data_IF_866840056470
#
_entry.id   IF_866840056470
#
_cell.length_a   1.000
_cell.length_b   1.000
_cell.length_c   1.000
_cell.angle_alpha   90.00
_cell.angle_beta   90.00
_cell.angle_gamma   90.00
#
_symmetry.space_group_name_H-M   'P 1'
#
loop_
_entity.id
_entity.type
_entity.pdbx_description
1 polymer ?
#
# COMPACT_ATOMS: atom_id res chain seq x y z
N UNK A 1 7.15 16.56 -34.23
CA UNK A 1 8.65 16.08 -33.22
C UNK A 1 8.22 16.48 -31.71
N UNK A 2 7.40 17.38 -30.99
CA UNK A 2 7.57 17.78 -29.99
C UNK A 2 6.29 16.81 -29.30
N UNK A 3 5.13 16.49 -30.40
CA UNK A 3 4.22 15.23 -29.65
C UNK A 3 5.09 14.23 -29.50
N UNK A 4 5.84 13.52 -29.80
CA UNK A 4 6.79 12.08 -30.03
C UNK A 4 7.65 12.13 -28.45
N UNK A 5 7.69 13.53 -28.11
CA UNK A 5 8.53 13.70 -27.17
C UNK A 5 7.66 13.74 -25.33
N UNK A 6 6.02 14.24 -25.41
CA UNK A 6 5.70 14.51 -24.65
C UNK A 6 5.69 12.80 -23.52
N UNK A 7 5.23 11.90 -24.08
CA UNK A 7 5.83 10.50 -23.46
C UNK A 7 6.89 10.59 -22.85
N UNK A 8 7.73 10.62 -23.41
CA UNK A 8 9.11 10.43 -22.83
C UNK A 8 9.66 11.63 -22.02
N UNK A 9 9.62 12.97 -21.66
CA UNK A 9 9.59 13.45 -20.68
C UNK A 9 8.76 13.23 -20.03
N UNK A 10 7.53 13.18 -19.67
CA UNK A 10 6.40 12.45 -18.79
C UNK A 10 7.33 11.04 -17.80
N UNK A 11 7.76 10.29 -18.60
CA UNK A 11 8.79 9.55 -18.16
C UNK A 11 9.78 9.61 -17.37
N UNK A 12 10.84 10.53 -17.93
CA UNK A 12 11.92 11.40 -17.04
C UNK A 12 11.59 12.20 -16.35
N UNK A 13 10.09 12.73 -15.46
CA UNK A 13 9.81 13.55 -14.68
C UNK A 13 8.86 12.79 -13.79
N UNK A 14 8.26 11.66 -13.80
CA UNK A 14 7.82 10.87 -13.01
C UNK A 14 9.10 9.74 -12.16
N UNK A 15 10.21 9.34 -12.99
CA UNK A 15 11.12 8.73 -12.48
C UNK A 15 12.02 8.94 -11.95
N UNK A 16 12.48 10.49 -12.48
CA UNK A 16 13.60 11.58 -11.50
C UNK A 16 12.47 11.74 -9.86
N UNK A 17 10.92 12.28 -10.05
CA UNK A 17 10.52 12.39 -8.81
C UNK A 17 10.28 11.09 -7.66
N UNK A 18 10.24 10.12 -8.39
CA UNK A 18 10.29 9.27 -7.91
C UNK A 18 11.22 8.53 -7.02
N UNK A 19 12.37 8.78 -8.23
CA UNK A 19 14.25 8.25 -7.68
C UNK A 19 14.52 8.94 -6.39
N UNK A 20 14.16 10.48 -6.75
CA UNK A 20 14.82 11.05 -5.51
C UNK A 20 13.38 10.80 -4.26
N UNK A 21 12.89 10.22 -4.42
CA UNK A 21 11.74 10.35 -3.14
C UNK A 21 12.47 8.47 -2.43
N UNK A 22 12.46 7.96 -3.38
CA UNK A 22 13.11 6.07 -3.00
C UNK A 22 14.40 6.20 -2.31
N UNK A 23 15.54 7.27 -3.04
CA UNK A 23 16.78 7.71 -2.46
C UNK A 23 17.20 8.17 -1.34
N UNK A 24 15.82 9.24 -0.98
CA UNK A 24 15.99 9.72 0.08
C UNK A 24 15.72 8.64 1.15
N UNK A 25 15.01 8.01 1.08
CA UNK A 25 14.56 6.65 2.16
C UNK A 25 15.02 6.18 2.51
N UNK A 26 16.12 5.74 1.09
CA UNK A 26 16.85 4.59 1.56
C UNK A 26 18.47 5.44 2.73
N UNK A 27 19.08 6.49 2.00
CA UNK A 27 19.56 7.16 3.08
C UNK A 27 19.25 7.35 4.72
N UNK A 28 17.88 7.34 4.62
CA UNK A 28 17.24 7.64 6.21
C UNK A 28 17.05 6.35 6.91
N UNK A 29 16.74 5.19 5.98
CA UNK A 29 16.83 3.77 6.55
C UNK A 29 17.84 3.29 6.77
N UNK A 30 19.28 3.54 6.07
CA UNK A 30 20.40 3.12 6.73
C UNK A 30 20.91 4.38 7.73
N UNK A 31 20.59 5.26 7.56
CA UNK A 31 21.25 6.32 9.06
C UNK A 31 19.92 5.51 10.11
N UNK A 32 18.83 5.43 10.14
CA UNK A 32 18.49 4.49 11.25
C UNK A 32 18.43 3.01 11.60
N UNK A 33 19.03 2.56 10.66
CA UNK A 33 20.05 0.99 10.96
C UNK A 33 21.29 1.14 11.91
N UNK A 34 22.13 2.28 11.38
CA UNK A 34 23.09 2.41 12.19
C UNK A 34 23.01 2.78 13.39
N UNK A 35 22.03 3.61 13.44
CA UNK A 35 21.65 4.34 14.99
C UNK A 35 21.02 3.13 15.57
N UNK A 36 20.22 2.35 15.49
CA UNK A 36 19.79 0.95 15.83
C UNK A 36 20.78 0.37 16.31
N UNK A 37 21.32 0.08 15.58
CA UNK A 37 22.80 -1.00 15.72
C UNK A 37 24.02 -0.66 16.82
N UNK A 38 24.15 0.52 16.73
CA UNK A 38 24.65 1.73 17.61
C UNK A 38 24.25 1.43 19.31
N UNK A 39 22.65 1.71 19.21
CA UNK A 39 21.79 1.55 20.30
C UNK A 39 22.04 -0.15 21.02
N UNK A 40 21.63 -1.24 20.38
CA UNK A 40 21.66 -2.72 20.72
C UNK A 40 22.88 -2.86 21.29
N UNK A 41 24.31 -2.28 20.39
CA UNK A 41 25.44 -2.72 21.21
C UNK A 41 25.41 -2.03 22.56
N UNK A 42 24.61 -1.15 22.89
CA UNK A 42 25.38 -0.16 24.06
C UNK A 42 24.18 -1.44 25.53
N UNK A 43 23.22 -1.72 25.11
CA UNK A 43 21.99 -2.39 25.37
C UNK A 43 22.55 -3.33 25.78
N UNK A 44 23.57 -4.40 24.83
CA UNK A 44 24.25 -5.55 25.04
C UNK A 44 25.07 -5.73 26.63
N UNK A 45 25.45 -4.70 26.59
CA UNK A 45 26.73 -3.82 27.67
C UNK A 45 25.49 -3.90 29.07
N UNK A 46 24.92 -3.09 28.92
CA UNK A 46 24.02 -2.41 30.26
C UNK A 46 23.02 -3.38 30.60
N UNK A 47 21.61 -3.46 29.67
CA UNK A 47 20.78 -4.14 29.62
C UNK A 47 20.52 -5.49 28.31
N UNK A 48 21.32 -6.41 28.69
CA UNK A 48 21.37 -7.64 27.45
C UNK A 48 19.79 -8.65 27.26
N UNK A 49 19.10 -8.28 28.00
CA UNK A 49 17.52 -8.61 27.96
C UNK A 49 16.86 -7.92 27.03
N UNK A 50 17.03 -6.55 27.24
CA UNK A 50 16.37 -5.71 26.16
C UNK A 50 16.82 -6.13 24.75
N UNK A 51 18.59 -5.70 24.70
CA UNK A 51 19.16 -6.33 23.62
C UNK A 51 18.41 -7.22 22.86
N UNK A 52 18.12 -8.38 23.38
CA UNK A 52 17.63 -9.47 23.33
C UNK A 52 16.16 -9.36 22.66
N UNK A 53 15.68 -8.76 23.10
CA UNK A 53 14.38 -8.18 23.41
C UNK A 53 14.30 -7.84 21.68
N UNK A 54 14.72 -6.44 21.23
CA UNK A 54 14.76 -5.71 20.36
C UNK A 54 14.85 -6.47 19.14
N UNK A 55 16.21 -7.03 19.22
CA UNK A 55 16.73 -8.28 18.14
C UNK A 55 15.68 -9.06 17.42
N UNK A 56 14.67 -9.16 18.75
CA UNK A 56 13.48 -10.69 18.16
C UNK A 56 12.63 -10.08 17.69
N UNK A 57 12.10 -8.58 18.58
CA UNK A 57 11.44 -7.54 17.60
C UNK A 57 11.80 -7.29 16.10
N UNK A 58 12.90 -7.12 16.02
CA UNK A 58 13.19 -6.90 14.76
C UNK A 58 13.20 -7.51 13.89
N UNK A 59 13.31 -9.08 14.01
CA UNK A 59 13.19 -9.98 13.20
C UNK A 59 11.75 -10.64 12.91
N UNK A 60 10.90 -10.30 14.22
CA UNK A 60 9.42 -10.50 13.83
C UNK A 60 8.70 -9.63 13.07
N UNK A 61 9.34 -8.86 12.86
CA UNK A 61 9.09 -7.19 11.79
C UNK A 61 8.62 -7.44 10.64
N UNK A 62 10.05 -8.37 10.30
CA UNK A 62 9.97 -8.26 8.72
C UNK A 62 8.82 -9.24 8.48
N UNK A 63 8.52 -10.12 8.59
CA UNK A 63 7.55 -11.02 8.17
C UNK A 63 6.09 -10.88 8.63
N UNK A 64 5.96 -10.28 10.41
CA UNK A 64 4.87 -10.29 11.22
C UNK A 64 4.42 -11.19 11.17
N UNK A 65 5.42 -12.56 11.89
CA UNK A 65 5.16 -14.07 11.98
C UNK A 65 5.61 -13.57 13.80
N UNK A 66 4.34 -14.39 14.36
CA UNK A 66 4.46 -14.01 16.01
C UNK A 66 2.99 -14.89 16.60
N UNK A 67 3.07 -15.39 17.94
CA UNK A 67 1.58 -15.67 18.56
C UNK A 67 0.74 -14.51 18.79
N UNK A 68 -0.63 -14.60 18.02
CA UNK A 68 -1.66 -13.44 17.82
C UNK A 68 -2.10 -13.01 19.10
N UNK A 69 -2.19 -13.97 20.18
CA UNK A 69 -2.55 -13.72 21.66
C UNK A 69 -1.41 -13.41 22.68
N UNK A 70 -0.25 -12.81 21.99
CA UNK A 70 0.85 -12.30 22.62
C UNK A 70 0.95 -10.79 22.33
N UNK A 71 0.62 -10.21 23.52
CA UNK A 71 0.34 -8.73 23.71
C UNK A 71 1.94 -8.03 22.96
N UNK A 72 2.95 -8.47 23.58
CA UNK A 72 3.95 -7.80 22.83
C UNK A 72 3.67 -8.05 21.04
N UNK A 73 3.49 -9.11 20.69
CA UNK A 73 3.83 -9.22 19.03
C UNK A 73 2.58 -8.31 18.80
N UNK A 74 1.04 -8.08 19.48
CA UNK A 74 0.23 -7.21 18.93
C UNK A 74 0.43 -5.70 18.94
N UNK A 75 0.83 -5.63 19.71
CA UNK A 75 1.75 -3.71 19.99
C UNK A 75 2.98 -4.21 18.77
N UNK A 76 4.00 -4.68 18.77
CA UNK A 76 4.56 -5.32 17.52
C UNK A 76 4.21 -4.89 16.16
N UNK A 77 2.85 -5.65 15.79
CA UNK A 77 2.18 -5.45 14.46
C UNK A 77 1.42 -4.57 14.33
N UNK A 78 0.98 -3.65 15.25
CA UNK A 78 0.23 -2.42 15.17
C UNK A 78 1.28 -1.61 14.85
N UNK A 79 2.70 -1.17 15.59
CA UNK A 79 3.33 -0.24 15.21
C UNK A 79 3.83 -0.57 13.65
N UNK A 80 4.50 -1.69 13.34
CA UNK A 80 4.75 -2.11 11.88
C UNK A 80 3.72 -1.77 11.31
N UNK A 81 2.59 -2.13 11.01
CA UNK A 81 1.77 -2.03 10.12
C UNK A 81 1.33 -0.58 9.99
N UNK A 82 1.60 0.78 10.85
CA UNK A 82 1.38 1.74 10.88
C UNK A 82 2.44 2.04 9.53
N UNK A 83 3.76 1.41 9.73
CA UNK A 83 4.93 2.02 8.46
C UNK A 83 4.82 1.42 7.26
N UNK A 84 3.73 0.50 7.39
CA UNK A 84 3.65 -0.05 5.97
C UNK A 84 2.29 0.18 4.73
N UNK A 85 1.19 0.51 5.84
CA UNK A 85 -0.04 0.57 5.70
C UNK A 85 -0.64 2.22 5.26
N UNK A 86 -0.93 2.39 4.65
CA UNK A 86 -1.47 4.27 4.23
C UNK A 86 -2.74 4.45 3.77
N UNK A 87 -2.73 5.59 3.16
CA UNK A 87 -3.31 6.01 2.62
C UNK A 87 -4.51 7.31 2.58
N UNK A 88 -5.22 7.57 2.00
CA UNK A 88 -6.57 8.47 2.02
C UNK A 88 -7.17 8.39 1.39
N UNK A 89 -8.35 8.76 1.56
CA UNK A 89 -9.87 8.51 0.71
C UNK A 89 -10.45 9.77 1.51
N UNK A 90 -11.93 9.74 0.71
CA UNK A 90 -12.65 10.87 1.14
C UNK A 90 -14.22 9.73 0.56
N UNK A 91 -15.24 9.84 1.49
CA UNK A 91 -16.74 9.01 1.16
C UNK A 91 -17.19 10.15 -0.13
N UNK A 92 -17.79 10.02 -0.69
CA UNK A 92 -18.90 10.66 -1.99
C UNK A 92 -20.56 10.54 -2.01
N UNK A 93 -21.64 10.66 -1.78
CA UNK A 93 -21.49 12.21 -1.02
C UNK A 93 -20.86 11.64 0.72
N UNK A 94 -19.84 13.12 1.40
CA UNK A 94 -19.06 12.44 2.55
C UNK A 94 -19.78 13.39 3.36
N UNK A 95 -19.31 13.13 4.70
CA UNK A 95 -19.62 14.03 5.70
C UNK A 95 -18.59 15.35 5.37
N UNK A 96 -19.13 16.97 5.55
CA UNK A 96 -18.24 17.84 5.79
C UNK A 96 -17.82 18.49 6.68
N UNK A 97 -16.93 18.90 7.20
CA UNK A 97 -15.96 19.49 8.13
C UNK A 97 -15.71 21.15 7.40
N UNK A 98 -16.72 22.05 8.41
CA UNK A 98 -15.89 23.43 7.99
C UNK A 98 -15.82 23.72 5.95
N UNK A 99 -17.11 22.76 5.48
CA UNK A 99 -17.18 22.93 4.29
C UNK A 99 -15.94 22.10 3.18
N UNK A 100 -15.21 21.21 3.66
CA UNK A 100 -14.74 20.48 3.11
C UNK A 100 -14.55 19.03 3.67
N UNK A 101 -14.59 17.81 2.63
CA UNK A 101 -15.04 16.41 3.02
C UNK A 101 -13.62 16.31 3.98
N UNK A 102 -14.38 15.05 4.75
CA UNK A 102 -13.53 14.66 5.69
C UNK A 102 -12.95 13.33 5.32
N UNK A 103 -11.87 13.48 5.56
CA UNK A 103 -10.65 12.50 5.27
C UNK A 103 -10.29 10.70 5.69
N UNK A 104 -10.68 10.33 4.95
CA UNK A 104 -10.74 8.73 5.40
C UNK A 104 -9.10 8.23 5.52
N UNK A 105 -8.27 8.28 6.78
CA UNK A 105 -6.75 7.79 6.75
C UNK A 105 -6.74 6.79 7.09
N UNK A 106 -5.52 6.03 6.71
CA UNK A 106 -4.93 4.87 6.53
C UNK A 106 -6.25 4.07 6.38
N UNK A 107 -6.22 4.49 5.05
CA UNK A 107 -7.93 3.42 4.50
C UNK A 107 -7.19 1.99 4.17
N UNK A 108 -5.57 1.56 3.87
CA UNK A 108 -5.68 0.07 4.13
C UNK A 108 -5.16 -0.99 5.14
N UNK A 109 -5.16 0.26 5.98
CA UNK A 109 -4.86 0.23 7.52
C UNK A 109 -6.47 -0.88 8.24
N UNK A 110 -7.80 -0.22 7.57
CA UNK A 110 -9.16 -0.13 8.06
C UNK A 110 -9.32 -1.29 7.25
N UNK A 111 -9.19 -1.65 6.26
CA UNK A 111 -9.07 -2.72 5.40
C UNK A 111 -8.75 -4.04 6.17
N UNK A 112 -7.21 -3.62 6.27
CA UNK A 112 -6.71 -4.66 7.06
C UNK A 112 -7.35 -5.63 8.78
N UNK A 113 -8.06 -4.22 9.34
CA UNK A 113 -9.15 -4.46 10.07
C UNK A 113 -10.06 -5.20 9.95
N UNK A 114 -10.87 -4.43 8.63
CA UNK A 114 -11.63 -5.26 8.41
C UNK A 114 -11.79 -6.83 7.86
N UNK A 115 -10.67 -7.41 7.47
CA UNK A 115 -10.43 -8.35 7.02
C UNK A 115 -10.16 -9.32 8.31
N UNK A 116 -9.49 -9.10 9.12
CA UNK A 116 -9.27 -9.50 10.67
C UNK A 116 -10.30 -9.47 11.95
N UNK A 117 -11.61 -9.31 11.23
CA UNK A 117 -12.80 -9.27 12.26
C UNK A 117 -14.17 -8.20 12.76
N UNK A 118 -13.24 -6.61 12.15
CA UNK A 118 -14.37 -5.58 12.18
C UNK A 118 -15.09 -6.12 10.97
N UNK A 119 -16.34 -6.40 10.77
CA UNK A 119 -17.25 -6.95 9.48
C UNK A 119 -16.98 -8.29 8.62
N UNK A 120 -15.59 -8.53 8.91
CA UNK A 120 -15.97 -10.42 8.49
C UNK A 120 -15.40 -11.31 9.24
N UNK A 121 -16.38 -12.52 9.85
CA UNK A 121 -15.71 -13.06 10.81
C UNK A 121 -15.17 -13.98 9.95
N UNK A 122 -13.80 -14.49 10.31
CA UNK A 122 -13.25 -15.60 9.51
C UNK A 122 -13.93 -16.69 10.34
N UNK A 123 -14.02 -18.09 10.44
CA UNK A 123 -14.34 -19.21 11.11
C UNK A 123 -13.30 -19.06 12.12
N UNK A 124 -14.29 -20.09 13.20
CA UNK A 124 -13.31 -20.13 14.73
C UNK A 124 -12.37 -21.06 14.40
N UNK A 125 -11.18 -21.16 15.09
CA UNK A 125 -10.27 -21.84 15.07
C UNK A 125 -9.16 -21.80 14.09
N UNK A 126 -9.04 -23.06 13.65
CA UNK A 126 -7.42 -22.79 12.67
C UNK A 126 -7.70 -22.08 11.31
N UNK A 127 -9.03 -21.93 11.00
CA UNK A 127 -9.33 -21.12 9.66
C UNK A 127 -8.83 -19.69 10.32
N UNK A 128 -9.63 -18.79 11.34
CA UNK A 128 -9.01 -17.64 11.47
C UNK A 128 -7.73 -17.31 12.14
N UNK A 129 -6.96 -18.17 12.43
CA UNK A 129 -5.40 -18.41 12.65
C UNK A 129 -4.79 -17.87 11.78
N UNK A 130 -5.36 -18.98 10.36
CA UNK A 130 -4.55 -18.97 9.13
C UNK A 130 -4.79 -17.94 8.36
N UNK A 131 -5.89 -17.07 8.23
CA UNK A 131 -6.52 -15.46 7.56
C UNK A 131 -5.60 -14.59 8.57
N UNK A 132 -5.66 -14.44 9.87
CA UNK A 132 -5.10 -13.55 10.51
C UNK A 132 -3.24 -13.60 10.33
N UNK A 133 -2.69 -14.64 9.53
CA UNK A 133 -1.24 -14.51 9.72
C UNK A 133 -1.22 -14.45 7.91
N UNK A 134 -1.68 -14.34 7.23
CA UNK A 134 -2.02 -14.19 5.85
C UNK A 134 -2.13 -12.61 5.96
N UNK A 135 -3.15 -12.47 6.33
CA UNK A 135 -3.73 -10.74 6.81
C UNK A 135 -2.28 -9.79 6.60
N UNK A 136 -1.46 -9.74 8.71
CA UNK A 136 -0.61 -9.62 8.49
C UNK A 136 0.39 -9.92 7.87
N UNK A 137 1.08 -10.99 7.34
CA UNK A 137 1.90 -11.12 6.15
C UNK A 137 1.75 -10.38 5.20
N UNK A 138 0.49 -9.87 4.77
CA UNK A 138 0.17 -9.04 3.57
C UNK A 138 0.16 -8.04 3.79
N UNK A 139 0.23 -7.81 5.19
CA UNK A 139 0.62 -6.05 5.75
C UNK A 139 2.13 -6.19 5.71
N UNK A 140 3.20 -6.86 6.27
CA UNK A 140 3.93 -6.82 6.18
C UNK A 140 5.13 -6.48 5.52
N UNK A 141 5.83 -5.78 5.97
CA UNK A 141 7.10 -5.04 5.07
C UNK A 141 8.17 -6.02 4.21
N UNK A 142 8.21 -7.49 4.47
CA UNK A 142 8.41 -8.00 3.53
C UNK A 142 7.96 -8.68 1.92
N UNK A 143 6.28 -8.39 2.76
CA UNK A 143 5.30 -8.66 1.60
C UNK A 143 5.64 -7.38 0.70
N UNK A 144 5.50 -6.23 0.86
CA UNK A 144 5.90 -4.87 0.22
C UNK A 144 7.34 -5.49 -0.52
N UNK A 145 8.53 -5.92 0.02
CA UNK A 145 9.66 -6.18 -0.71
C UNK A 145 9.24 -7.29 -1.77
N UNK A 146 8.36 -8.35 -1.22
CA UNK A 146 8.37 -9.44 -2.78
C UNK A 146 7.32 -8.74 -3.44
N UNK A 147 6.58 -8.07 -3.79
CA UNK A 147 5.64 -7.44 -4.34
C UNK A 147 6.42 -6.40 -5.32
N UNK A 148 7.12 -5.55 -4.51
CA UNK A 148 8.57 -4.81 -5.41
C UNK A 148 9.23 -5.29 -6.18
N UNK A 149 9.89 -6.09 -5.71
CA UNK A 149 10.47 -7.22 -6.79
C UNK A 149 9.66 -7.44 -8.06
N UNK A 150 8.51 -7.86 -7.77
CA UNK A 150 7.93 -8.64 -8.71
C UNK A 150 7.66 -7.45 -9.62
N UNK A 151 7.32 -6.21 -9.17
CA UNK A 151 6.74 -5.08 -9.98
C UNK A 151 7.16 -4.73 -11.27
N UNK A 152 8.69 -4.68 -11.49
CA UNK A 152 9.04 -3.77 -12.46
C UNK A 152 9.16 -4.92 -13.30
N UNK A 153 9.25 -6.47 -13.06
CA UNK A 153 8.87 -7.40 -13.95
C UNK A 153 7.42 -7.60 -14.81
N UNK A 154 6.27 -6.93 -13.85
CA UNK A 154 5.46 -7.35 -14.13
C UNK A 154 4.45 -6.18 -14.53
N UNK A 155 4.78 -5.13 -14.55
CA UNK A 155 4.62 -3.86 -14.80
C UNK A 155 4.37 -3.60 -16.45
N UNK A 156 5.21 -3.99 -17.03
CA UNK A 156 5.54 -3.62 -18.53
C UNK A 156 4.19 -4.53 -19.01
N UNK A 157 4.43 -5.31 -18.70
CA UNK A 157 3.05 -6.62 -19.37
C UNK A 157 1.71 -5.82 -18.82
N UNK A 158 1.63 -5.17 -18.03
CA UNK A 158 -0.03 -5.05 -17.46
C UNK A 158 0.22 -3.90 -18.37
N UNK A 159 1.09 -2.93 -18.55
CA UNK A 159 1.59 -1.56 -19.24
C UNK A 159 0.72 -2.10 -20.78
N UNK A 160 1.05 -2.85 -21.40
CA UNK A 160 0.91 -3.47 -22.75
C UNK A 160 -0.78 -3.84 -22.81
N UNK A 161 -0.96 -4.69 -22.07
CA UNK A 161 -2.50 -4.88 -21.73
C UNK A 161 -3.19 -3.54 -21.86
N UNK A 162 -2.94 -2.70 -20.81
CA UNK A 162 -3.79 -1.31 -20.93
C UNK A 162 -3.79 -1.00 -22.13
N UNK A 163 -2.51 -0.94 -22.95
CA UNK A 163 -2.66 -0.07 -24.21
C UNK A 163 -3.33 -0.59 -25.46
N UNK A 164 -2.79 -2.01 -25.43
CA UNK A 164 -4.10 -2.84 -26.06
C UNK A 164 -5.49 -2.66 -25.80
N UNK A 165 -5.64 -2.54 -25.02
CA UNK A 165 -7.33 -2.37 -24.69
C UNK A 165 -7.75 -0.61 -25.23
N UNK A 166 -7.12 0.09 -24.76
CA UNK A 166 -7.04 1.71 -25.26
C UNK A 166 -7.15 1.63 -26.94
N UNK A 167 -6.16 1.12 -27.07
CA UNK A 167 -6.28 1.00 -28.87
C UNK A 167 -8.08 0.24 -29.21
N UNK A 168 -8.03 -1.00 -28.53
CA UNK A 168 -8.94 -1.34 -29.28
C UNK A 168 -10.43 -0.47 -29.20
N UNK A 169 -10.54 0.31 -27.89
CA UNK A 169 -11.12 0.98 -27.26
C UNK A 169 -11.37 2.00 -28.18
N UNK A 170 -10.29 2.86 -28.80
CA UNK A 170 -10.31 4.04 -29.75
C UNK A 170 -10.62 3.29 -31.34
N UNK A 171 -10.47 2.15 -31.31
CA UNK A 171 -10.76 2.15 -32.83
C UNK A 171 -12.11 1.62 -33.04
N UNK A 172 -12.73 0.88 -31.98
CA UNK A 172 -14.26 0.82 -32.17
C UNK A 172 -15.26 1.88 -31.70
N UNK A 173 -14.69 3.13 -30.93
CA UNK A 173 -14.86 3.93 -30.72
C UNK A 173 -14.78 4.86 -31.92
N UNK A 174 -14.38 4.71 -33.23
CA UNK A 174 -14.33 5.19 -34.67
C UNK A 174 -13.34 6.23 -34.38
N UNK A 175 -12.22 6.02 -33.61
CA UNK A 175 -10.40 7.40 -33.51
C UNK A 175 -9.17 6.71 -33.72
N UNK A 176 -9.19 6.70 -34.94
CA UNK A 176 -7.95 5.92 -35.33
C UNK A 176 -6.91 6.49 -35.64
N UNK A 177 -7.34 7.35 -35.21
CA UNK A 177 -6.08 8.63 -34.68
C UNK A 177 -5.56 8.04 -33.24
N UNK A 178 -6.28 8.05 -32.87
CA UNK A 178 -6.41 8.18 -31.06
C UNK A 178 -5.17 6.46 -30.70
N UNK A 179 -5.79 5.72 -31.60
CA UNK A 179 -5.30 4.02 -31.79
C UNK A 179 -3.96 4.21 -31.82
N UNK A 180 -3.70 5.16 -33.04
CA UNK A 180 -2.41 4.89 -33.42
C UNK A 180 -1.06 5.63 -32.77
N UNK A 181 -1.67 6.82 -31.34
CA UNK A 181 -1.03 7.84 -30.97
C UNK A 181 -0.70 6.81 -29.86
N UNK A 182 -1.48 6.12 -29.11
CA UNK A 182 -1.46 5.10 -28.23
C UNK A 182 0.04 3.94 -28.53
N UNK A 183 -0.58 3.53 -30.07
CA UNK A 183 0.62 2.84 -30.70
C UNK A 183 1.89 2.91 -30.58
N UNK A 184 1.84 4.56 -30.83
CA UNK A 184 3.31 5.55 -30.79
C UNK A 184 3.94 5.49 -29.48
N UNK A 185 2.93 5.67 -28.40
CA UNK A 185 3.80 5.82 -27.03
C UNK A 185 3.83 5.07 -26.30
N UNK A 186 3.28 3.81 -27.21
CA UNK A 186 3.62 2.44 -26.15
C UNK A 186 5.36 1.94 -25.62
N UNK A 187 5.96 2.29 -26.36
CA UNK A 187 7.22 2.34 -26.41
C UNK A 187 7.95 3.11 -24.73
N UNK A 188 7.30 4.15 -24.66
CA UNK A 188 6.98 5.31 -23.61
C UNK A 188 6.51 4.54 -22.63
N UNK A 189 5.39 4.38 -22.63
CA UNK A 189 4.88 3.78 -21.57
C UNK A 189 5.19 2.05 -20.96
N UNK A 190 5.93 1.24 -21.61
CA UNK A 190 5.91 0.40 -21.54
C UNK A 190 7.62 0.77 -19.88
N UNK A 191 8.33 1.57 -20.55
CA UNK A 191 9.34 2.27 -19.81
C UNK A 191 9.22 2.90 -18.57
N UNK A 192 7.94 4.03 -18.59
CA UNK A 192 7.52 4.11 -17.38
C UNK A 192 7.07 3.28 -16.43
N UNK A 193 6.12 2.15 -17.04
CA UNK A 193 5.90 1.09 -16.31
C UNK A 193 6.83 0.26 -15.51
N UNK A 194 8.07 0.03 -16.38
CA UNK A 194 9.07 -0.86 -16.14
C UNK A 194 9.84 0.31 -14.68
N UNK A 195 9.95 1.90 -14.57
CA UNK A 195 10.74 2.32 -13.88
C UNK A 195 9.31 3.39 -12.63
N UNK A 196 8.29 3.08 -12.93
CA UNK A 196 7.29 3.71 -12.03
C UNK A 196 5.94 3.12 -11.91
N UNK A 197 5.68 1.80 -12.72
CA UNK A 197 4.60 1.10 -12.26
C UNK A 197 3.28 1.01 -13.16
N UNK A 198 2.64 -0.32 -13.07
CA UNK A 198 1.57 0.07 -14.01
C UNK A 198 0.43 -0.12 -12.71
N UNK A 199 -0.63 -0.38 -13.50
CA UNK A 199 -2.04 -0.56 -12.69
C UNK A 199 -3.06 -1.55 -13.56
N UNK A 200 -3.10 -2.79 -13.23
CA UNK A 200 -3.98 -3.59 -13.08
C UNK A 200 -5.84 -3.37 -12.97
N UNK A 201 -6.98 -3.27 -13.80
CA UNK A 201 -7.88 -3.04 -13.70
C UNK A 201 -8.90 -4.56 -13.51
N UNK A 202 -9.17 -5.20 -12.10
CA UNK A 202 -9.46 -6.01 -11.81
C UNK A 202 -11.39 -6.28 -11.94
N UNK A 203 -11.47 -5.08 -12.23
CA UNK A 203 -13.27 -4.88 -12.38
C UNK A 203 -14.11 -5.72 -13.11
N UNK A 204 -13.43 -6.52 -13.69
CA UNK A 204 -13.63 -7.95 -14.62
C UNK A 204 -14.05 -8.74 -13.30
N UNK A 205 -13.17 -8.85 -12.51
CA UNK A 205 -13.06 -9.42 -11.58
C UNK A 205 -14.72 -9.63 -10.47
N UNK A 206 -15.14 -8.51 -10.39
CA UNK A 206 -16.30 -7.52 -9.32
C UNK A 206 -17.35 -8.59 -9.72
N UNK A 207 -17.68 -9.17 -10.44
CA UNK A 207 -19.16 -10.31 -10.07
C UNK A 207 -18.94 -11.58 -9.24
N UNK A 208 -17.20 -11.80 -9.50
CA UNK A 208 -16.91 -12.74 -8.48
C UNK A 208 -16.77 -12.65 -7.09
N UNK A 209 -16.32 -11.68 -6.66
CA UNK A 209 -15.94 -10.77 -5.56
C UNK A 209 -16.72 -10.92 -4.65
N UNK A 210 -18.16 -9.95 -5.48
CA UNK A 210 -19.09 -9.02 -4.87
C UNK A 210 -20.32 -9.72 -4.02
N UNK A 211 -20.28 -11.00 -4.44
CA UNK A 211 -21.20 -12.07 -3.05
C UNK A 211 -20.59 -11.95 -1.74
N UNK A 212 -19.00 -12.29 -2.33
CA UNK A 212 -18.39 -11.88 -0.59
C UNK A 212 -18.32 -10.56 0.20
N UNK A 213 -18.36 -9.72 -0.58
CA UNK A 213 -18.49 -7.82 0.00
C UNK A 213 -19.88 -7.65 0.68
N UNK A 214 -21.04 -7.99 -0.30
CA UNK A 214 -22.44 -8.01 0.02
C UNK A 214 -22.68 -8.87 1.25
N UNK A 215 -22.09 -10.30 1.31
CA UNK A 215 -22.61 -10.97 2.40
C UNK A 215 -22.01 -10.29 4.15
N UNK A 216 -20.65 -9.98 3.51
CA UNK A 216 -19.78 -9.14 4.94
C UNK A 216 -20.46 -8.07 5.60
N UNK A 217 -21.05 -7.37 4.62
CA UNK A 217 -21.69 -6.24 5.24
C UNK A 217 -23.50 -6.55 5.17
N UNK A 218 -24.36 -7.44 5.21
CA UNK A 218 -25.19 -7.78 5.26
C UNK A 218 -25.90 -7.41 4.37
N UNK A 219 -25.51 -7.20 2.94
CA UNK A 219 -25.88 -6.53 1.54
C UNK A 219 -25.52 -4.96 1.72
N UNK A 220 -25.30 -3.81 2.69
CA UNK A 220 -25.43 -2.81 2.37
C UNK A 220 -24.39 -1.98 1.67
N UNK A 221 -23.01 -2.93 1.38
CA UNK A 221 -21.85 -2.70 0.76
C UNK A 221 -21.68 -3.45 -0.87
N UNK A 222 -21.36 -2.83 -1.79
CA UNK A 222 -21.12 -3.14 -3.04
C UNK A 222 -19.85 -2.62 -3.46
N UNK A 223 -18.70 -3.65 -4.34
CA UNK A 223 -17.38 -3.39 -4.62
C UNK A 223 -17.80 -3.10 -6.12
N UNK A 224 -17.43 -1.42 -6.43
CA UNK A 224 -17.86 -0.89 -7.51
C UNK A 224 -16.32 -0.85 -8.46
N UNK A 225 -15.39 -1.28 -7.82
CA UNK A 225 -13.82 -1.11 -8.27
C UNK A 225 -13.03 -2.04 -7.74
N UNK A 226 -11.59 -2.52 -8.69
CA UNK A 226 -10.69 -3.44 -7.82
C UNK A 226 -10.06 -3.42 -9.23
N UNK A 227 -8.56 -3.35 -8.23
CA UNK A 227 -7.19 -2.86 -9.14
C UNK A 227 -6.05 -3.33 -7.89
N UNK A 228 -5.12 -4.17 -8.90
CA UNK A 228 -3.83 -4.27 -8.35
C UNK A 228 -2.16 -3.24 -9.00
N UNK A 229 -2.04 -2.84 -8.27
CA UNK A 229 -0.99 -1.24 -8.39
C UNK A 229 0.47 -2.14 -8.59
N UNK A 230 1.25 -2.55 -9.18
CA UNK A 230 2.08 -3.34 -9.65
C UNK A 230 3.29 -1.92 -9.98
N UNK A 231 4.43 -1.69 -8.90
CA UNK A 231 5.50 -0.90 -8.87
C UNK A 231 6.18 -1.17 -9.45
N UNK A 232 6.92 -0.10 -10.06
CA UNK A 232 8.15 0.20 -11.33
C UNK A 232 9.32 -0.18 -10.57
N UNK A 233 10.61 0.12 -10.46
CA UNK A 233 11.78 0.14 -10.00
C UNK A 233 11.83 1.34 -8.67
N UNK A 234 11.30 2.56 -8.89
CA UNK A 234 11.45 3.91 -8.38
C UNK A 234 10.19 3.73 -7.80
N UNK A 235 8.94 3.01 -8.09
CA UNK A 235 7.72 3.64 -7.02
C UNK A 235 8.03 3.86 -5.53
N UNK A 236 7.70 4.44 -5.11
CA UNK A 236 7.82 4.71 -4.12
C UNK A 236 7.29 3.73 -3.01
N UNK A 237 5.78 3.18 -3.15
CA UNK A 237 5.11 2.48 -2.22
C UNK A 237 5.03 3.06 -0.71
N UNK A 238 4.42 4.32 -1.10
CA UNK A 238 4.11 5.73 -0.30
C UNK A 238 2.90 5.19 1.08
N UNK A 239 3.03 5.27 2.02
CA UNK A 239 2.64 5.21 3.22
C UNK A 239 2.00 6.71 3.65
N UNK A 240 1.19 7.09 3.27
CA UNK A 240 0.54 8.17 3.65
C UNK A 240 -0.60 8.75 2.46
N UNK A 241 -1.26 9.91 2.92
CA UNK A 241 -2.40 10.79 2.28
C UNK A 241 -2.20 10.67 0.93
N UNK A 242 -3.12 10.13 0.03
CA UNK A 242 -3.10 10.32 -1.55
C UNK A 242 -3.64 11.57 -1.87
N UNK A 243 -3.26 12.11 -3.06
CA UNK A 243 -3.68 13.07 -3.96
C UNK A 243 -3.59 14.49 -3.77
N UNK A 244 -3.89 15.19 -2.92
CA UNK A 244 -3.65 16.67 -2.79
C UNK A 244 -3.10 17.48 -1.88
N UNK A 245 -1.92 16.65 -1.26
CA UNK A 245 -0.71 17.03 -0.46
C UNK A 245 -0.54 17.13 1.21
N UNK A 246 0.56 17.41 1.40
CA UNK A 246 1.37 16.33 2.56
C UNK A 246 0.72 15.96 3.51
N UNK A 247 0.71 15.01 4.05
CA UNK A 247 1.64 14.32 5.46
C UNK A 247 2.25 12.71 4.79
N UNK A 248 3.22 12.61 4.64
CA UNK A 248 4.51 11.20 4.80
C UNK A 248 5.00 10.38 5.84
N UNK A 249 4.33 9.47 5.77
CA UNK A 249 5.08 9.13 6.60
C UNK A 249 5.89 7.76 6.63
N UNK A 250 6.05 7.49 5.22
CA UNK A 250 7.27 6.99 4.70
C UNK A 250 6.97 6.17 3.40
N UNK A 251 7.84 5.38 2.66
CA UNK A 251 8.36 5.03 1.61
C UNK A 251 8.03 3.26 2.01
N UNK A 252 7.69 2.27 0.79
CA UNK A 252 8.02 1.19 1.21
C UNK A 252 6.62 -0.05 1.00
N UNK A 253 5.65 0.71 1.97
CA UNK A 253 4.81 -0.20 1.44
C UNK A 253 4.30 -1.27 2.11
N UNK A 254 3.23 -1.93 1.84
CA UNK A 254 2.98 -3.76 2.31
C UNK A 254 2.37 -4.14 0.56
N UNK A 255 2.31 -5.37 0.54
CA UNK A 255 1.24 -6.11 -0.61
C UNK A 255 -0.16 -5.28 -0.49
N UNK A 256 -0.51 -5.15 0.64
CA UNK A 256 -2.07 -4.57 0.51
C UNK A 256 -2.13 -2.96 0.06
N UNK A 257 -1.05 -2.08 0.41
CA UNK A 257 -0.80 -1.29 -0.34
C UNK A 257 -0.90 -0.86 -2.15
N UNK A 258 -0.72 -2.46 -2.43
CA UNK A 258 -0.84 -2.11 -3.97
C UNK A 258 -2.59 -2.92 -4.45
N UNK A 259 -3.21 -2.88 -3.28
CA UNK A 259 -4.85 -3.11 -3.59
C UNK A 259 -5.62 -2.15 -3.71
N UNK A 260 -6.01 -1.37 -4.92
CA UNK A 260 -7.04 -0.67 -4.64
C UNK A 260 -8.52 -0.97 -5.09
N UNK A 261 -9.60 -0.46 -3.82
CA UNK A 261 -10.87 -1.27 -4.19
C UNK A 261 -11.86 0.01 -4.32
N UNK A 262 -13.19 0.36 -4.62
CA UNK A 262 -14.12 1.25 -4.92
C UNK A 262 -15.63 -0.03 -4.27
N UNK A 263 -16.18 1.06 -3.56
CA UNK A 263 -17.00 0.36 -2.55
C UNK A 263 -18.27 2.07 -3.09
N UNK A 264 -19.68 0.95 -3.20
CA UNK A 264 -21.03 2.26 -2.88
C UNK A 264 -21.83 1.42 -1.89
N UNK A 265 -22.42 2.41 -0.82
CA UNK A 265 -23.32 2.08 -0.18
C UNK A 265 -24.70 1.61 0.16
N UNK A 266 -25.26 1.10 0.64
CA UNK A 266 -26.46 1.19 0.09
C UNK A 266 -27.14 0.48 1.91
N UNK A 267 -28.64 0.79 1.65
CA UNK A 267 -29.03 0.03 3.47
C UNK A 267 -29.00 -1.46 3.64
N UNK A 268 -28.86 -1.97 4.55
CA UNK A 268 -28.82 -1.01 5.82
C UNK A 268 -27.42 -0.45 6.67
N UNK A 269 -26.42 0.16 5.28
CA UNK A 269 -25.25 0.24 5.92
C UNK A 269 -25.83 1.97 6.23
N UNK A 270 -25.00 2.19 7.43
CA UNK A 270 -25.22 3.88 7.53
C UNK A 270 -24.86 4.80 7.18
N UNK A 271 -23.69 4.65 5.91
CA UNK A 271 -23.40 5.29 4.59
C UNK A 271 -23.90 5.14 3.77
N UNK A 272 -25.62 4.56 3.61
CA UNK A 272 -26.16 4.36 2.01
C UNK A 272 -26.29 5.11 1.28
N UNK A 273 -25.84 5.57 0.29
CA UNK A 273 -25.36 6.31 -0.77
C UNK A 273 -24.73 7.32 -1.09
N UNK A 274 -23.63 6.76 0.02
CA UNK A 274 -22.57 6.96 0.11
C UNK A 274 -21.30 5.92 -0.97
N UNK A 275 -20.40 6.59 -1.90
CA UNK A 275 -19.22 5.78 -2.22
C UNK A 275 -17.48 6.04 -1.89
N UNK A 276 -16.61 5.00 -1.79
CA UNK A 276 -15.40 5.93 -1.51
C UNK A 276 -14.71 4.53 -2.23
N UNK A 277 -14.05 5.36 -2.79
CA UNK A 277 -12.54 4.97 -4.01
C UNK A 277 -11.25 5.07 -3.51
N UNK A 278 -10.17 4.37 -3.67
CA UNK A 278 -9.05 4.20 -3.03
C UNK A 278 -8.07 3.89 -4.05
N UNK A 279 -7.01 3.92 -4.61
CA UNK A 279 -5.86 3.43 -5.30
C UNK A 279 -5.25 3.04 -4.81
N UNK A 280 -5.10 1.60 -5.21
CA UNK A 280 -3.68 1.41 -5.35
C UNK A 280 -2.60 2.10 -4.79
N UNK A 281 -1.58 2.09 -3.95
CA UNK A 281 -0.40 2.44 -3.47
C UNK A 281 0.65 1.63 -4.49
N UNK A 282 1.29 1.93 -5.54
CA UNK A 282 2.38 1.10 -6.12
C UNK A 282 3.77 1.25 -5.17
N UNK A 283 3.74 -0.02 -5.05
CA UNK A 283 5.69 -0.54 -3.99
C UNK A 283 6.33 -1.36 -5.05
N UNK A 284 7.30 -0.34 -4.80
CA UNK A 284 8.67 -0.76 -5.54
C UNK A 284 9.88 -1.15 -5.00
N UNK A 285 10.72 -2.02 -5.77
CA UNK A 285 11.90 -2.60 -4.78
C UNK A 285 12.34 -1.62 -3.80
N UNK A 286 13.09 -0.84 -4.48
CA UNK A 286 14.07 0.18 -3.81
C UNK A 286 12.85 0.29 -2.32
N UNK A 287 11.94 1.26 -2.55
CA UNK A 287 11.36 2.16 -1.56
C UNK A 287 10.86 0.95 -0.18
N UNK A 288 10.69 -0.52 -0.98
CA UNK A 288 10.56 -1.69 0.17
C UNK A 288 11.28 -2.11 0.89
N UNK A 289 12.79 -1.94 0.47
CA UNK A 289 13.88 -2.38 0.80
C UNK A 289 14.33 -1.45 1.70
N UNK A 290 13.99 -0.17 1.59
CA UNK A 290 13.90 1.29 2.50
C UNK A 290 13.26 0.76 3.59
N UNK A 291 12.24 0.63 3.88
CA UNK A 291 11.01 0.46 4.78
C UNK A 291 11.65 -0.39 5.44
N UNK A 292 11.95 -1.79 4.93
CA UNK A 292 12.30 -3.02 5.79
C UNK A 292 13.40 -2.59 6.29
N UNK A 293 14.56 -1.92 5.93
CA UNK A 293 15.50 -1.46 6.47
C UNK A 293 15.27 -0.43 7.61
N UNK A 294 14.43 0.33 7.37
CA UNK A 294 14.19 1.36 8.65
C UNK A 294 13.32 0.83 9.64
N UNK A 295 12.27 0.23 9.36
CA UNK A 295 11.51 -0.77 10.80
C UNK A 295 12.28 -1.46 11.19
N UNK A 296 13.70 -2.16 10.43
CA UNK A 296 14.28 -3.13 11.39
C UNK A 296 15.50 -2.25 12.17
N UNK A 297 15.78 -1.42 11.53
CA UNK A 297 16.80 -0.10 12.61
C UNK A 297 15.93 0.72 13.46
N UNK A 298 14.49 1.10 13.56
CA UNK A 298 13.72 1.61 14.64
C UNK A 298 13.64 0.26 15.77
N UNK A 299 13.35 -1.15 15.05
CA UNK A 299 13.73 -1.74 16.37
C UNK A 299 14.91 -2.82 17.10
N UNK A 300 16.13 -2.27 16.39
CA UNK A 300 16.54 -2.11 17.16
C UNK A 300 17.18 -1.11 18.46
N UNK A 301 16.87 0.00 17.64
CA UNK A 301 16.66 1.25 18.96
C UNK A 301 16.17 1.03 19.59
N UNK A 302 14.79 0.41 19.46
CA UNK A 302 13.71 -0.29 20.66
C UNK A 302 12.48 1.33 20.59
N UNK A 303 12.73 1.56 18.89
CA UNK A 303 12.01 3.13 19.23
C UNK A 303 10.52 2.91 18.45
N UNK A 304 9.95 1.62 18.13
CA UNK A 304 9.45 1.44 16.96
C UNK A 304 7.91 1.08 17.44
N UNK A 305 7.78 0.66 18.75
CA UNK A 305 6.79 0.69 19.78
C UNK A 305 6.76 1.28 20.88
N UNK A 306 7.43 2.17 21.22
CA UNK A 306 7.82 3.26 22.27
C UNK A 306 7.14 4.69 21.10
N UNK A 307 7.06 4.84 19.75
CA UNK A 307 6.42 6.16 19.20
C UNK A 307 5.36 6.25 19.40
N UNK A 308 4.96 7.27 19.93
CA UNK A 308 3.50 7.67 20.21
C UNK A 308 2.84 8.94 19.08
N UNK A 309 3.19 8.29 17.65
CA UNK A 309 2.37 9.04 16.54
C UNK A 309 0.99 9.36 16.81
N UNK A 310 0.06 8.66 18.04
CA UNK A 310 -1.12 8.79 18.59
C UNK A 310 -0.92 10.44 18.94
N UNK A 311 -0.71 11.14 19.30
CA UNK A 311 -0.97 12.58 19.61
C UNK A 311 -2.33 13.06 18.41
N UNK A 312 -2.70 12.14 17.87
CA UNK A 312 -3.92 12.78 17.12
C UNK A 312 -4.90 11.58 16.55
N UNK A 313 -5.41 10.55 17.07
CA UNK A 313 -6.15 9.48 17.41
C UNK A 313 -6.62 8.90 18.44
N UNK A 314 -7.05 9.58 19.38
CA UNK A 314 -7.78 8.60 20.38
C UNK A 314 -8.74 7.52 19.74
N UNK A 315 -9.48 6.17 20.42
CA UNK A 315 -9.79 5.19 20.48
C UNK A 315 -11.65 6.44 20.07
N UNK A 316 -12.24 5.90 19.11
CA UNK A 316 -13.68 5.74 18.45
C UNK A 316 -14.08 4.58 19.38
#
# INVERSE_FOLDING_TARGET
MTELLGPWQQVLTTTTGNAQTVFAASQQALTTLSGGIAVEFGQLLTSPATAFGNLRNALQSVALIGNPNDVSFQNLSSAVTQHTLGGTTVATPGILFNGQPVQINDIHYQILLGLLGSGFTPGTGMQAGLVGALANFAASPLSGVLIGFAGPIVSPGVQLLNNAGAIATDLTGGNPAAALTELINTPADLTNAFFNGATLNLDPLAPVINPFVSAGDAGGQTLTGLSIAFGGLFSPGQVAFGANGPMYNGTGGSLLNSLGMGFSFSPPDDDAGATIAFPGLPVGPIGAVANLIDIFGQQLAGNLITSPDVAGYGPI
#
